data_IF_885411788796
#
_entry.id   IF_885411788796
#
_cell.length_a   1.000
_cell.length_b   1.000
_cell.length_c   1.000
_cell.angle_alpha   90.00
_cell.angle_beta   90.00
_cell.angle_gamma   90.00
#
_symmetry.space_group_name_H-M   'P 1'
#
loop_
_entity.id
_entity.type
_entity.pdbx_description
1 polymer ?
#
# COMPACT_ATOMS: atom_id res chain seq x y z
N UNK A 1 -25.85 2.54 4.43
CA UNK A 1 -25.38 1.52 3.95
C UNK A 1 -23.69 1.71 4.02
N UNK A 2 -22.65 2.83 4.37
CA UNK A 2 -21.29 2.98 5.13
C UNK A 2 -21.59 2.50 6.05
N UNK A 3 -22.10 2.30 7.08
CA UNK A 3 -22.31 1.69 8.51
C UNK A 3 -21.85 0.32 8.48
N UNK A 4 -23.45 -0.38 8.10
CA UNK A 4 -23.72 -2.14 7.67
C UNK A 4 -22.10 -2.28 7.04
N UNK A 5 -21.41 -1.90 5.78
CA UNK A 5 -20.22 -2.09 5.66
C UNK A 5 -19.09 -2.15 6.42
N UNK A 6 -18.94 -1.16 7.09
CA UNK A 6 -17.78 -1.05 8.40
C UNK A 6 -18.18 -2.46 9.42
N UNK A 7 -19.31 -2.40 9.62
CA UNK A 7 -19.52 -3.44 10.77
C UNK A 7 -19.35 -4.99 10.14
N UNK A 8 -19.54 -5.33 9.04
CA UNK A 8 -19.45 -6.44 8.31
C UNK A 8 -17.92 -6.72 8.50
N UNK A 9 -17.15 -5.52 7.91
CA UNK A 9 -15.42 -5.83 7.72
C UNK A 9 -14.86 -5.96 9.18
N UNK A 10 -15.87 -5.52 10.87
CA UNK A 10 -15.39 -5.29 11.93
C UNK A 10 -16.08 -6.93 12.55
N UNK A 11 -16.38 -7.65 12.03
CA UNK A 11 -16.96 -8.88 12.23
C UNK A 11 -16.05 -9.89 11.53
N UNK A 12 -15.82 -9.91 10.69
CA UNK A 12 -14.85 -10.28 9.85
C UNK A 12 -13.18 -10.50 10.21
N UNK A 13 -12.76 -9.37 10.94
CA UNK A 13 -11.56 -8.94 11.96
C UNK A 13 -11.32 -10.09 12.99
N UNK A 14 -12.96 -9.44 13.74
CA UNK A 14 -13.13 -10.48 15.46
C UNK A 14 -13.15 -11.74 15.05
N UNK A 15 -13.28 -12.36 13.20
CA UNK A 15 -13.26 -14.04 13.16
C UNK A 15 -12.08 -14.20 12.64
N UNK A 16 -10.84 -13.32 12.11
CA UNK A 16 -9.63 -13.61 11.83
C UNK A 16 -9.07 -13.85 13.73
N UNK A 17 -8.92 -12.97 14.34
CA UNK A 17 -8.73 -13.38 15.85
C UNK A 17 -9.15 -14.25 16.77
N UNK A 18 -10.02 -14.69 16.45
CA UNK A 18 -10.59 -15.83 16.86
C UNK A 18 -10.10 -17.15 16.55
N UNK A 19 -9.73 -16.92 14.92
CA UNK A 19 -8.80 -18.33 14.05
C UNK A 19 -7.65 -18.27 14.82
N UNK A 20 -7.05 -17.31 15.22
CA UNK A 20 -5.45 -17.12 15.29
C UNK A 20 -5.73 -17.49 16.77
N UNK A 21 -6.66 -18.03 17.56
CA UNK A 21 -6.83 -17.78 19.31
C UNK A 21 -6.55 -16.70 20.39
N UNK A 22 -7.09 -15.81 19.60
CA UNK A 22 -6.51 -13.74 19.96
C UNK A 22 -5.16 -14.27 20.50
N UNK A 23 -4.25 -14.96 20.14
CA UNK A 23 -2.80 -15.32 20.47
C UNK A 23 -2.00 -14.10 20.06
N UNK A 24 -1.21 -13.26 21.07
CA UNK A 24 0.07 -11.88 20.96
C UNK A 24 0.78 -12.50 19.91
N UNK A 25 1.18 -13.85 19.88
CA UNK A 25 2.28 -14.62 19.14
C UNK A 25 2.00 -14.17 17.65
N UNK A 26 0.07 -14.17 17.40
CA UNK A 26 0.03 -13.93 16.32
C UNK A 26 -0.41 -13.08 15.62
N UNK A 27 0.58 -12.11 16.41
CA UNK A 27 0.02 -10.21 15.67
C UNK A 27 0.20 -10.25 14.12
N UNK A 28 0.91 -10.60 14.13
CA UNK A 28 1.36 -10.10 12.62
C UNK A 28 0.51 -10.53 11.40
N UNK A 29 0.37 -12.03 11.49
CA UNK A 29 -0.53 -12.65 10.86
C UNK A 29 -1.96 -11.96 10.47
N UNK A 30 -2.42 -11.56 11.94
CA UNK A 30 -3.81 -10.78 12.16
C UNK A 30 -3.57 -9.70 11.98
N UNK A 31 -2.88 -8.51 11.92
CA UNK A 31 -2.49 -7.45 10.82
C UNK A 31 -2.36 -7.42 9.29
N UNK A 32 -1.78 -8.68 9.10
CA UNK A 32 -1.96 -8.78 7.53
C UNK A 32 -3.23 -9.15 7.10
N UNK A 33 -3.67 -9.62 7.51
CA UNK A 33 -5.18 -10.09 7.24
C UNK A 33 -6.32 -8.77 7.84
N UNK A 34 -5.97 -8.22 8.72
CA UNK A 34 -6.63 -6.84 8.63
C UNK A 34 -6.35 -6.03 7.70
N UNK A 35 -5.16 -5.93 7.29
CA UNK A 35 -4.64 -4.94 6.20
C UNK A 35 -5.68 -5.15 4.83
N UNK A 36 -5.71 -6.95 4.78
CA UNK A 36 -6.55 -6.99 3.45
C UNK A 36 -8.01 -6.89 3.21
N UNK A 37 -8.35 -6.98 4.43
CA UNK A 37 -10.05 -6.29 5.07
C UNK A 37 -10.17 -5.18 4.46
N UNK A 38 -9.44 -4.48 5.42
CA UNK A 38 -10.11 -2.69 5.43
C UNK A 38 -8.99 -1.69 4.37
N UNK A 39 -7.83 -2.71 3.41
CA UNK A 39 -7.28 -1.80 2.77
C UNK A 39 -5.96 -1.03 3.65
N UNK A 40 -5.73 -0.78 4.68
CA UNK A 40 -5.13 0.08 5.43
C UNK A 40 -5.25 -0.33 7.01
N UNK A 41 -4.08 -0.21 7.73
CA UNK A 41 -4.33 -0.20 9.31
C UNK A 41 -4.58 1.31 10.30
N UNK A 42 -5.69 1.98 10.13
CA UNK A 42 -6.27 2.97 10.64
C UNK A 42 -6.03 2.56 12.32
N UNK A 43 -6.04 3.66 13.27
CA UNK A 43 -6.01 3.86 14.56
C UNK A 43 -7.25 2.39 15.33
N UNK A 44 -8.11 2.66 14.80
CA UNK A 44 -9.55 1.65 15.33
C UNK A 44 -9.20 0.87 15.26
N UNK A 45 -9.17 0.06 13.81
CA UNK A 45 -8.91 -1.27 14.00
C UNK A 45 -7.16 -1.86 14.98
N UNK A 46 -6.29 -0.56 14.99
CA UNK A 46 -5.57 -1.31 15.92
C UNK A 46 -6.02 -1.49 17.31
N UNK A 47 -6.51 -0.28 17.96
CA UNK A 47 -7.44 -0.63 19.15
C UNK A 47 -8.15 -1.69 19.34
N UNK A 48 -9.04 -2.19 18.23
CA UNK A 48 -9.67 -3.43 18.26
C UNK A 48 -8.81 -4.85 18.42
N UNK A 49 -7.68 -4.38 17.54
CA UNK A 49 -6.68 -5.78 17.16
C UNK A 49 -5.69 -5.90 19.32
N UNK A 50 -5.57 -4.84 19.18
CA UNK A 50 -5.01 -4.52 20.78
C UNK A 50 -5.92 -5.24 21.62
N UNK A 51 -7.41 -4.71 21.74
CA UNK A 51 -8.34 -5.03 23.21
C UNK A 51 -8.28 -6.71 22.90
N UNK A 52 -8.87 -7.46 21.24
CA UNK A 52 -8.99 -9.07 21.50
C UNK A 52 -8.03 -9.42 21.72
N UNK A 53 -6.39 -9.16 21.57
CA UNK A 53 -5.10 -9.69 22.23
C UNK A 53 -4.65 -9.42 23.55
N UNK A 54 -5.28 -8.82 24.04
CA UNK A 54 -5.26 -7.93 25.46
C UNK A 54 -3.86 -7.67 25.50
N UNK A 55 -3.34 -6.96 24.59
CA UNK A 55 -2.00 -6.31 24.40
C UNK A 55 -2.04 -4.59 24.55
N UNK A 56 -1.10 -4.16 25.03
CA UNK A 56 -0.97 -2.41 24.82
C UNK A 56 -0.96 -2.03 22.89
N UNK A 57 -2.05 -0.83 22.41
CA UNK A 57 -1.77 -0.77 21.54
C UNK A 57 -0.54 0.05 20.52
N UNK A 58 0.10 0.39 21.69
CA UNK A 58 1.77 0.68 21.39
C UNK A 58 2.47 -0.52 20.88
N UNK A 59 2.40 -1.66 21.27
CA UNK A 59 2.77 -2.79 20.85
C UNK A 59 2.57 -3.02 19.38
N UNK A 60 0.75 -2.73 19.06
CA UNK A 60 0.36 -3.45 17.49
C UNK A 60 0.91 -2.05 17.37
N UNK A 61 0.72 -0.40 17.44
CA UNK A 61 1.47 0.56 16.44
C UNK A 61 2.90 0.31 16.37
N UNK A 62 3.98 -0.52 17.48
CA UNK A 62 4.99 -0.40 16.76
C UNK A 62 5.33 -1.65 15.49
N UNK A 63 4.68 -2.21 15.91
CA UNK A 63 4.81 -3.39 14.52
C UNK A 63 4.25 -2.75 13.41
N UNK A 64 3.49 -2.33 13.27
CA UNK A 64 2.89 -1.89 12.30
C UNK A 64 3.57 -0.51 11.90
N UNK A 65 4.17 0.27 12.24
CA UNK A 65 5.40 1.12 11.86
C UNK A 65 6.59 0.24 11.39
N UNK A 66 6.70 -0.71 12.33
CA UNK A 66 8.38 -1.20 12.18
C UNK A 66 8.59 -1.88 10.62
N UNK A 67 7.25 -2.63 10.16
CA UNK A 67 7.01 -3.60 9.17
C UNK A 67 6.90 -2.10 7.92
N UNK A 68 7.54 -1.93 6.91
CA UNK A 68 7.05 -1.34 5.62
C UNK A 68 5.88 -1.76 4.74
N UNK A 69 5.46 -3.40 4.89
CA UNK A 69 4.56 -3.74 4.16
C UNK A 69 3.24 -3.24 4.78
N UNK A 70 3.23 -2.60 5.86
CA UNK A 70 1.88 -2.10 6.85
C UNK A 70 1.89 -0.86 6.14
N UNK A 71 0.31 -0.14 6.71
CA UNK A 71 -0.15 1.26 6.24
C UNK A 71 -0.59 1.44 6.75
N UNK A 72 -0.73 3.14 7.46
CA UNK A 72 -1.72 3.12 8.71
C UNK A 72 -2.99 4.21 7.39
N UNK A 73 -2.05 4.91 6.01
CA UNK A 73 -3.08 5.16 5.15
C UNK A 73 -3.91 4.54 4.09
N UNK A 74 -4.94 5.15 4.04
CA UNK A 74 -5.85 4.79 2.71
C UNK A 74 -4.93 4.62 1.48
N UNK A 75 -4.07 3.36 0.62
CA UNK A 75 -3.74 3.58 -0.51
C UNK A 75 -4.61 3.30 -1.31
N UNK A 76 -4.42 4.34 -2.81
CA UNK A 76 -5.12 4.49 -4.24
C UNK A 76 -5.79 3.52 -4.73
N UNK A 77 -6.66 2.81 -5.77
CA UNK A 77 -7.43 2.10 -6.30
C UNK A 77 -6.18 1.69 -7.35
N UNK A 78 -5.15 2.38 -7.51
CA UNK A 78 -4.22 2.02 -8.55
C UNK A 78 -2.63 1.98 -7.61
N UNK A 79 -2.53 1.35 -6.89
CA UNK A 79 -0.89 1.88 -6.06
C UNK A 79 0.17 1.71 -6.81
N UNK A 80 0.92 2.54 -7.10
CA UNK A 80 2.04 3.02 -7.46
C UNK A 80 3.48 2.73 -6.96
N UNK A 81 4.27 1.68 -7.21
CA UNK A 81 5.54 1.52 -6.56
C UNK A 81 6.70 1.28 -7.27
N UNK A 82 7.38 2.39 -7.01
CA UNK A 82 8.54 2.65 -7.97
C UNK A 82 10.06 2.27 -7.25
N UNK A 83 11.01 1.42 -7.98
CA UNK A 83 11.88 0.79 -7.19
C UNK A 83 13.10 1.61 -7.43
N UNK A 84 13.45 1.72 -6.46
CA UNK A 84 14.96 2.68 -6.44
C UNK A 84 16.04 1.87 -5.96
N UNK A 85 16.09 0.27 -6.46
CA UNK A 85 17.32 -0.48 -5.93
C UNK A 85 18.49 -0.13 -6.93
N UNK A 86 19.13 -0.65 -6.53
CA UNK A 86 20.82 0.15 -7.44
C UNK A 86 20.78 0.00 -9.09
N UNK A 87 20.51 -1.10 -9.63
CA UNK A 87 20.03 -0.79 -11.08
C UNK A 87 19.63 0.19 -11.83
N UNK A 88 18.18 0.20 -10.73
CA UNK A 88 17.11 0.95 -11.36
C UNK A 88 17.56 2.69 -11.05
N UNK A 89 18.02 2.43 -10.16
CA UNK A 89 18.32 3.90 -9.78
C UNK A 89 19.64 4.29 -11.01
N UNK A 90 20.58 3.57 -10.95
CA UNK A 90 21.71 4.12 -12.10
C UNK A 90 21.21 4.31 -13.80
N UNK A 91 20.13 3.69 -14.01
CA UNK A 91 18.86 3.64 -14.74
C UNK A 91 17.72 4.78 -14.93
N UNK A 92 17.92 5.50 -13.82
CA UNK A 92 17.16 6.79 -14.41
C UNK A 92 16.11 6.60 -13.09
N UNK A 93 15.89 5.77 -12.48
CA UNK A 93 14.14 5.71 -11.82
C UNK A 93 14.21 6.76 -11.19
N UNK A 94 14.57 7.45 -10.53
CA UNK A 94 14.48 8.90 -9.98
C UNK A 94 13.94 10.06 -10.84
N UNK A 95 14.57 9.89 -11.98
CA UNK A 95 13.77 11.02 -12.79
C UNK A 95 12.28 10.46 -12.90
N UNK A 96 12.17 8.94 -13.55
CA UNK A 96 10.93 8.50 -13.56
C UNK A 96 9.89 9.16 -11.97
N UNK A 97 10.97 9.08 -10.65
CA UNK A 97 9.80 8.83 -9.79
C UNK A 97 9.75 10.57 -9.44
N UNK A 98 10.39 11.56 -10.18
CA UNK A 98 10.15 13.06 -9.62
C UNK A 98 9.07 13.24 -10.75
N UNK A 99 8.63 12.84 -12.16
CA UNK A 99 7.55 12.47 -13.34
C UNK A 99 6.03 12.13 -12.77
N UNK A 100 6.33 10.87 -11.84
CA UNK A 100 4.93 10.85 -11.36
C UNK A 100 4.50 11.61 -10.39
N UNK A 101 5.55 12.02 -9.22
CA UNK A 101 5.19 13.00 -8.05
C UNK A 101 4.73 14.81 -8.88
N UNK A 102 5.13 14.52 -9.89
CA UNK A 102 4.66 16.14 -10.63
C UNK A 102 3.71 16.00 -11.75
N UNK A 103 3.43 15.21 -12.27
CA UNK A 103 1.48 14.35 -13.24
C UNK A 103 0.61 14.31 -11.97
N UNK A 104 1.20 13.76 -11.25
CA UNK A 104 0.16 13.50 -10.09
C UNK A 104 -0.20 14.66 -8.45
N UNK A 105 0.49 15.29 -8.53
CA UNK A 105 0.89 16.33 -7.26
C UNK A 105 1.16 15.72 -6.45
N UNK A 106 1.50 14.66 -6.00
CA UNK A 106 1.82 14.08 -4.97
C UNK A 106 3.34 13.71 -4.46
N UNK A 107 3.77 13.48 -3.14
CA UNK A 107 4.57 13.12 -2.86
C UNK A 107 4.98 11.77 -2.36
N UNK A 108 5.85 10.91 -1.97
CA UNK A 108 6.22 9.61 -2.15
C UNK A 108 5.06 9.23 -0.26
N UNK A 109 4.53 8.00 -0.59
CA UNK A 109 3.91 8.42 0.77
C UNK A 109 2.34 8.75 0.84
N UNK A 110 1.90 9.55 -0.01
CA UNK A 110 0.87 10.16 -0.65
C UNK A 110 -0.35 9.41 -1.59
N UNK A 111 -1.17 9.39 -1.44
CA UNK A 111 -2.90 9.17 -2.34
C UNK A 111 -3.49 10.63 -2.65
N UNK A 112 -3.93 10.28 -4.23
CA UNK A 112 -4.41 11.41 -5.04
C UNK A 112 -5.46 11.95 -4.38
N UNK A 113 -5.99 13.08 -4.36
CA UNK A 113 -7.10 13.54 -3.80
C UNK A 113 -8.54 13.07 -4.42
N UNK A 114 -8.40 11.76 -5.58
CA UNK A 114 -9.37 11.46 -6.33
C UNK A 114 -9.77 10.20 -5.93
N UNK A 115 -9.00 9.56 -4.94
CA UNK A 115 -8.48 8.56 -4.51
C UNK A 115 -7.78 7.00 -5.18
N UNK A 116 -7.51 7.74 -6.20
CA UNK A 116 -7.00 6.75 -8.10
C UNK A 116 -5.49 6.23 -7.33
N UNK A 117 -4.57 7.12 -7.30
CA UNK A 117 -3.28 6.61 -7.27
C UNK A 117 -2.69 6.65 -6.07
N UNK A 118 -2.08 6.65 -4.95
CA UNK A 118 -0.77 5.97 -4.69
C UNK A 118 0.55 6.32 -4.39
N UNK A 119 1.62 6.69 -4.28
CA UNK A 119 2.65 6.52 -4.76
C UNK A 119 3.72 6.19 -3.19
N UNK A 120 4.44 5.41 -3.86
CA UNK A 120 5.26 4.37 -3.13
C UNK A 120 6.61 3.92 -3.81
N UNK A 121 7.84 4.07 -2.93
CA UNK A 121 9.22 3.62 -3.24
C UNK A 121 9.45 2.17 -2.50
N UNK A 122 10.22 1.65 -3.48
CA UNK A 122 10.62 -0.20 -3.15
C UNK A 122 11.88 -0.26 -3.33
N UNK A 123 12.56 -0.80 -2.12
CA UNK A 123 14.01 -1.30 -2.21
C UNK A 123 14.51 -1.49 -3.31
N UNK A 124 13.68 -2.90 -3.36
CA UNK A 124 14.23 -3.88 -4.87
C UNK A 124 13.04 -4.72 -4.71
N UNK A 125 13.14 -5.02 -6.21
CA UNK A 125 11.40 -5.75 -7.09
C UNK A 125 11.81 -6.82 -7.37
N UNK A 126 13.19 -7.13 -7.29
CA UNK A 126 14.49 -8.11 -8.12
C UNK A 126 14.39 -8.14 -9.66
N UNK A 127 13.64 -7.17 -10.53
CA UNK A 127 13.37 -7.64 -11.73
C UNK A 127 14.80 -6.55 -12.73
N UNK A 128 15.83 -6.51 -11.82
CA UNK A 128 16.97 -5.45 -12.36
C UNK A 128 17.44 -5.30 -14.10
N UNK A 129 16.82 -6.88 -14.83
CA UNK A 129 16.89 -6.96 -16.34
C UNK A 129 16.11 -5.95 -17.01
N UNK A 130 15.45 -5.36 -16.17
CA UNK A 130 13.80 -4.34 -16.83
C UNK A 130 13.92 -3.03 -16.13
N UNK A 131 15.27 -2.81 -15.52
CA UNK A 131 15.18 -1.28 -15.02
C UNK A 131 15.49 -0.50 -16.28
N UNK A 132 14.68 0.74 -15.65
CA UNK A 132 14.16 1.00 -14.26
C UNK A 132 12.81 0.63 -14.34
N UNK A 133 12.39 -0.21 -13.24
CA UNK A 133 11.04 -0.77 -12.80
C UNK A 133 10.45 -0.13 -12.11
N UNK A 134 8.52 -0.21 -12.21
CA UNK A 134 7.74 0.08 -11.68
C UNK A 134 6.55 -0.83 -11.39
N UNK A 135 5.95 -0.72 -10.61
CA UNK A 135 4.79 -1.30 -10.44
C UNK A 135 3.43 -0.96 -10.39
N UNK A 136 2.30 -0.98 -10.88
CA UNK A 136 1.06 -0.30 -11.00
C UNK A 136 -0.10 -1.31 -10.63
N UNK A 137 -0.50 -1.24 -9.62
CA UNK A 137 -2.07 -2.09 -9.22
C UNK A 137 -1.21 -3.28 -9.55
N UNK A 138 0.21 -3.88 -9.42
CA UNK A 138 0.68 -5.50 -9.55
C UNK A 138 1.22 -6.13 -10.76
N UNK A 139 1.04 -4.75 -11.38
CA UNK A 139 1.20 -4.69 -13.42
C UNK A 139 2.60 -4.32 -12.74
N UNK A 140 3.52 -5.09 -14.05
CA UNK A 140 5.10 -4.48 -13.96
C UNK A 140 5.26 -3.60 -15.16
N UNK A 141 5.76 -2.37 -15.20
CA UNK A 141 6.58 -1.83 -16.47
C UNK A 141 7.88 -1.48 -16.17
N UNK A 142 8.51 -2.42 -16.78
CA UNK A 142 9.98 -2.23 -17.15
C UNK A 142 10.63 -1.06 -18.05
N UNK A 143 12.30 -1.05 -18.11
CA UNK A 143 12.55 0.13 -18.88
C UNK A 143 11.84 1.40 -19.04
N UNK A 144 11.13 2.14 -18.15
CA UNK A 144 10.33 3.37 -18.09
C UNK A 144 11.30 4.53 -18.14
N UNK A 145 10.75 5.31 -18.94
CA UNK A 145 11.04 6.44 -19.05
C UNK A 145 10.25 7.67 -18.58
N UNK A 146 10.49 8.84 -18.67
CA UNK A 146 9.75 10.07 -17.75
C UNK A 146 8.46 10.62 -18.68
N UNK A 147 9.16 9.94 -19.88
CA UNK A 147 8.04 10.45 -21.59
C UNK A 147 6.99 9.77 -21.43
N UNK A 148 7.00 8.24 -20.78
CA UNK A 148 6.28 7.06 -21.05
C UNK A 148 5.14 7.19 -19.84
N UNK A 149 5.61 8.63 -18.49
CA UNK A 149 4.92 8.45 -17.47
C UNK A 149 3.39 8.86 -17.97
N UNK A 150 3.25 9.74 -18.52
CA UNK A 150 2.32 10.73 -19.06
C UNK A 150 1.01 9.50 -19.68
N UNK A 151 1.74 8.46 -20.59
CA UNK A 151 1.00 8.06 -21.35
C UNK A 151 0.36 6.65 -20.55
N UNK A 152 0.89 6.42 -19.25
CA UNK A 152 0.05 4.85 -18.75
C UNK A 152 0.00 5.84 -17.94
N UNK A 153 -0.64 7.05 -17.28
CA UNK A 153 -1.40 7.29 -16.21
C UNK A 153 -2.81 7.84 -17.23
N UNK A 154 -2.99 8.10 -18.58
CA UNK A 154 -4.15 8.22 -19.24
C UNK A 154 -4.76 6.81 -19.82
N UNK A 155 -4.01 6.15 -19.44
CA UNK A 155 -4.65 4.59 -19.40
C UNK A 155 -5.05 4.35 -18.26
N UNK A 156 -4.75 4.49 -17.20
CA UNK A 156 -5.57 4.01 -16.06
C UNK A 156 -6.82 5.25 -16.15
N UNK A 157 -6.70 6.10 -15.75
CA UNK A 157 -7.70 7.45 -16.62
C UNK A 157 -9.03 6.93 -17.20
N UNK A 158 -8.54 6.41 -18.25
CA UNK A 158 -9.35 5.91 -19.44
C UNK A 158 -9.93 4.75 -18.83
N UNK A 159 -9.74 3.82 -17.84
CA UNK A 159 -10.50 2.72 -17.67
C UNK A 159 -11.40 3.06 -15.95
N UNK A 160 -11.27 4.41 -15.47
CA UNK A 160 -12.13 5.22 -15.03
C UNK A 160 -13.49 5.81 -15.83
N UNK A 161 -13.40 6.00 -17.41
CA UNK A 161 -14.47 6.56 -17.28
C UNK A 161 -15.47 5.84 -18.33
N UNK A 162 -15.15 4.51 -18.18
CA UNK A 162 -16.14 3.47 -18.53
C UNK A 162 -16.76 3.00 -17.52
#
# INVERSE_FOLDING_TARGET
MKIHLIQMKIDELLAVCDEHNNDPGELINILHAAQGIFGYLPREVQEIIAGRLHIPVSKVYGVVTFYSFFTMTPKGKYPISICLGTACYVRGAEKVLEEFQRQLEIKVGETTSDGLFSLDCLRCVGACGLAPVVTIAGKVYGRLTPEKVRDILSEYYLLEQV
#
